data_IF_135867664768
#
_entry.id   IF_135867664768
#
_cell.length_a   1.000
_cell.length_b   1.000
_cell.length_c   1.000
_cell.angle_alpha   90.00
_cell.angle_beta   90.00
_cell.angle_gamma   90.00
#
_symmetry.space_group_name_H-M   'P 1'
#
loop_
_entity.id
_entity.type
_entity.pdbx_description
1 polymer ?
#
# COMPACT_ATOMS: atom_id res chain seq x y z
N UNK A 1 19.55 -25.06 8.90
CA UNK A 1 18.66 -24.08 8.05
C UNK A 1 17.13 -24.36 8.09
N UNK A 2 16.47 -25.40 8.29
CA UNK A 2 15.18 -25.47 8.41
C UNK A 2 14.24 -25.29 9.53
N UNK A 3 14.75 -25.67 10.81
CA UNK A 3 14.86 -25.14 12.00
C UNK A 3 14.42 -23.32 12.45
N UNK A 4 16.20 -22.84 11.59
CA UNK A 4 16.05 -21.02 12.03
C UNK A 4 14.92 -21.09 11.07
N UNK A 5 14.54 -21.47 9.84
CA UNK A 5 13.80 -20.58 8.59
C UNK A 5 12.11 -20.98 9.23
N UNK A 6 11.92 -22.53 10.15
CA UNK A 6 10.62 -22.43 10.62
C UNK A 6 10.25 -21.82 11.92
N UNK A 7 11.08 -21.38 12.94
CA UNK A 7 10.99 -20.26 13.85
C UNK A 7 11.11 -19.38 13.92
N UNK A 8 11.80 -18.38 12.48
CA UNK A 8 12.02 -17.14 12.38
C UNK A 8 13.68 -16.67 12.77
N UNK A 9 14.11 -17.56 13.24
CA UNK A 9 15.52 -17.26 14.37
C UNK A 9 16.52 -16.63 13.43
N UNK A 10 17.29 -15.91 13.66
CA UNK A 10 18.46 -15.31 12.84
C UNK A 10 19.83 -16.13 13.47
N UNK A 11 20.60 -16.26 12.77
CA UNK A 11 22.12 -16.83 13.35
C UNK A 11 22.25 -16.43 14.55
N UNK A 12 22.92 -15.04 15.03
CA UNK A 12 23.09 -14.64 16.30
C UNK A 12 22.06 -15.38 17.55
N UNK A 13 20.35 -15.01 16.99
CA UNK A 13 19.43 -15.43 18.15
C UNK A 13 19.77 -16.84 18.63
N UNK A 14 20.33 -17.94 17.62
CA UNK A 14 20.15 -19.21 17.68
C UNK A 14 21.51 -19.56 18.65
N UNK A 15 22.46 -18.72 18.27
CA UNK A 15 23.73 -18.82 18.68
C UNK A 15 23.78 -18.32 20.22
N UNK A 16 22.92 -17.84 20.80
CA UNK A 16 22.61 -17.34 22.05
C UNK A 16 22.07 -18.25 22.72
N UNK A 17 20.67 -18.52 22.22
CA UNK A 17 19.49 -19.18 22.69
C UNK A 17 20.70 -21.04 23.62
N UNK A 18 21.41 -21.17 22.22
CA UNK A 18 22.65 -22.52 22.37
C UNK A 18 23.80 -22.57 23.58
N UNK A 19 24.27 -21.07 23.58
CA UNK A 19 24.85 -20.84 24.31
C UNK A 19 26.57 -20.75 23.50
N UNK A 20 26.40 -20.79 22.20
CA UNK A 20 27.51 -21.04 21.48
C UNK A 20 27.89 -19.75 20.57
N UNK A 21 29.04 -19.36 20.05
CA UNK A 21 29.29 -17.93 19.11
C UNK A 21 28.55 -18.65 17.73
N UNK A 22 28.33 -17.92 17.18
CA UNK A 22 27.87 -17.53 15.69
C UNK A 22 28.93 -18.31 14.62
N UNK A 23 30.15 -18.49 14.76
CA UNK A 23 30.76 -19.28 14.35
C UNK A 23 30.48 -20.53 14.61
N UNK A 24 30.60 -21.22 15.25
CA UNK A 24 30.24 -22.73 15.70
C UNK A 24 28.88 -23.09 15.24
N UNK A 25 27.79 -22.10 15.59
CA UNK A 25 26.50 -22.06 15.22
C UNK A 25 26.88 -22.38 13.12
N UNK A 26 27.29 -21.26 12.59
CA UNK A 26 27.69 -21.71 11.48
C UNK A 26 28.27 -23.06 10.86
N UNK A 27 29.82 -23.57 11.93
CA UNK A 27 30.16 -24.64 11.56
C UNK A 27 29.09 -25.78 11.61
N UNK A 28 27.97 -25.89 12.62
CA UNK A 28 27.34 -26.99 12.63
C UNK A 28 26.10 -26.80 11.36
N UNK A 29 25.63 -25.77 11.18
CA UNK A 29 25.17 -25.45 10.03
C UNK A 29 25.65 -25.84 8.84
N UNK A 30 26.56 -26.03 8.72
CA UNK A 30 27.28 -26.45 7.26
C UNK A 30 27.88 -27.64 7.30
N UNK A 31 27.63 -28.49 8.31
CA UNK A 31 28.14 -29.54 8.91
C UNK A 31 29.61 -29.69 8.76
N UNK A 32 30.22 -29.17 8.97
CA UNK A 32 31.55 -28.69 9.22
C UNK A 32 31.65 -29.17 10.65
N UNK A 33 31.04 -29.02 11.12
CA UNK A 33 30.90 -29.20 13.40
C UNK A 33 29.98 -30.49 13.55
N UNK A 34 29.97 -31.38 13.93
CA UNK A 34 29.31 -31.97 15.07
C UNK A 34 28.31 -31.40 16.06
N UNK A 35 26.96 -31.58 16.14
CA UNK A 35 26.52 -31.60 17.10
C UNK A 35 27.01 -32.32 18.30
N UNK A 36 27.50 -31.40 19.54
CA UNK A 36 27.29 -32.07 20.61
C UNK A 36 26.41 -32.82 21.38
N UNK A 37 26.52 -33.39 22.20
CA UNK A 37 25.22 -34.15 22.77
C UNK A 37 24.34 -32.93 23.94
N UNK A 38 24.60 -31.54 24.44
CA UNK A 38 24.06 -30.74 25.26
C UNK A 38 23.75 -29.76 24.18
N UNK A 39 24.12 -29.55 23.18
CA UNK A 39 23.47 -28.76 21.91
C UNK A 39 22.14 -29.74 21.44
N UNK A 40 22.27 -30.80 21.40
CA UNK A 40 21.04 -31.82 20.71
C UNK A 40 20.54 -31.88 22.20
N UNK A 41 20.91 -32.07 23.02
CA UNK A 41 19.31 -31.70 23.95
C UNK A 41 18.31 -30.29 24.24
N UNK A 42 19.71 -29.48 24.33
CA UNK A 42 18.92 -28.06 23.69
C UNK A 42 17.93 -27.79 22.66
N UNK A 43 18.57 -28.54 21.32
CA UNK A 43 17.42 -28.10 20.44
C UNK A 43 16.63 -29.16 20.11
N UNK A 44 16.40 -30.04 21.47
CA UNK A 44 15.45 -31.67 21.34
C UNK A 44 13.62 -30.38 21.19
N UNK A 45 13.45 -29.77 22.34
CA UNK A 45 12.11 -29.35 22.56
C UNK A 45 11.90 -28.55 20.89
N UNK A 46 12.85 -27.89 20.52
CA UNK A 46 12.22 -26.84 18.82
C UNK A 46 12.29 -28.21 17.81
N UNK A 47 12.92 -29.10 17.70
CA UNK A 47 12.65 -29.85 17.00
C UNK A 47 11.42 -30.76 17.03
N UNK A 48 10.60 -30.88 18.12
CA UNK A 48 9.56 -31.78 18.42
C UNK A 48 8.91 -30.55 18.08
N UNK A 49 8.76 -29.46 17.52
CA UNK A 49 7.86 -28.96 16.89
C UNK A 49 7.81 -28.52 15.52
N UNK A 50 8.83 -29.04 15.25
CA UNK A 50 9.16 -28.79 13.52
C UNK A 50 7.85 -29.73 12.71
N UNK A 51 7.19 -29.23 11.92
CA UNK A 51 6.19 -30.44 11.03
C UNK A 51 7.24 -31.15 10.63
N UNK A 52 6.15 -32.09 9.86
CA UNK A 52 7.24 -33.39 8.96
C UNK A 52 7.59 -32.87 7.83
N UNK A 53 8.99 -33.09 7.35
CA UNK A 53 9.15 -32.80 5.80
C UNK A 53 8.91 -32.65 4.89
N UNK A 54 7.35 -33.54 4.73
CA UNK A 54 6.16 -33.67 3.84
C UNK A 54 5.85 -32.74 3.76
N UNK A 55 5.00 -31.82 4.86
CA UNK A 55 4.01 -31.07 5.19
C UNK A 55 3.90 -29.85 4.65
N UNK A 56 5.51 -29.71 4.27
CA UNK A 56 5.68 -28.19 3.76
C UNK A 56 5.52 -27.97 2.39
N UNK A 57 4.57 -28.76 1.55
CA UNK A 57 3.81 -28.79 0.67
C UNK A 57 3.09 -27.62 -0.19
N UNK A 58 2.26 -27.49 1.21
CA UNK A 58 1.45 -26.50 1.25
C UNK A 58 1.90 -25.17 1.04
N UNK A 59 1.68 -24.26 -0.08
CA UNK A 59 2.51 -22.59 0.47
C UNK A 59 1.50 -21.65 1.67
N UNK A 60 2.10 -21.32 2.63
CA UNK A 60 1.79 -20.58 3.40
C UNK A 60 0.18 -19.88 3.30
N UNK A 61 -0.45 -20.41 3.89
CA UNK A 61 -2.11 -20.20 3.59
C UNK A 61 -1.69 -18.68 4.17
N UNK A 62 -2.74 -17.59 3.56
CA UNK A 62 -2.27 -15.68 4.15
C UNK A 62 -3.18 -15.93 5.30
N UNK A 63 -3.66 -16.81 6.34
CA UNK A 63 -4.45 -16.80 7.15
C UNK A 63 -3.39 -16.88 8.22
N UNK A 64 -4.03 -15.64 9.08
CA UNK A 64 -3.24 -15.35 10.62
C UNK A 64 -3.38 -16.66 11.23
N UNK A 65 -2.67 -16.76 12.04
CA UNK A 65 -2.89 -17.82 13.41
C UNK A 65 -4.18 -17.78 14.37
N UNK A 66 -4.42 -18.72 14.72
CA UNK A 66 -6.06 -18.93 15.13
C UNK A 66 -6.30 -17.66 16.42
N UNK A 67 -4.85 -17.45 17.15
CA UNK A 67 -4.95 -17.21 18.93
C UNK A 67 -4.61 -15.72 18.72
N UNK A 68 -4.38 -14.91 16.94
CA UNK A 68 -4.29 -13.63 17.03
C UNK A 68 -5.69 -12.95 17.65
N UNK A 69 -5.43 -11.80 18.04
CA UNK A 69 -6.86 -11.08 18.46
C UNK A 69 -7.51 -10.66 17.49
N UNK A 70 -8.53 -11.03 17.33
CA UNK A 70 -9.44 -10.39 16.27
C UNK A 70 -9.27 -8.98 16.32
N UNK A 71 -9.73 -8.09 15.62
CA UNK A 71 -9.62 -6.63 15.11
C UNK A 71 -10.59 -6.51 15.92
N UNK A 72 -10.88 -4.96 16.67
CA UNK A 72 -12.24 -4.54 17.29
C UNK A 72 -12.93 -3.85 16.60
N UNK A 73 -13.93 -3.64 16.35
CA UNK A 73 -15.15 -2.95 15.63
C UNK A 73 -14.61 -1.44 15.89
N UNK A 74 -14.21 -0.76 16.69
CA UNK A 74 -12.95 0.26 16.77
C UNK A 74 -12.62 0.18 15.73
N UNK A 75 -11.37 -0.39 15.83
CA UNK A 75 -10.09 -0.42 15.24
C UNK A 75 -10.47 -0.28 13.31
N UNK A 76 -11.55 -1.25 13.12
CA UNK A 76 -12.35 -1.39 11.75
C UNK A 76 -13.04 0.26 11.68
N UNK A 77 -13.53 0.49 11.96
CA UNK A 77 -14.37 1.88 11.64
C UNK A 77 -13.58 3.13 11.66
N UNK A 78 -12.26 2.78 12.71
CA UNK A 78 -11.31 4.52 12.48
C UNK A 78 -10.78 3.99 11.18
N UNK A 79 -10.44 2.53 10.71
CA UNK A 79 -9.82 2.94 9.19
C UNK A 79 -10.38 2.78 8.29
N UNK A 80 -11.63 2.75 8.51
CA UNK A 80 -12.87 2.95 7.54
C UNK A 80 -12.88 4.76 7.22
N UNK A 81 -13.34 5.60 8.27
CA UNK A 81 -13.13 6.21 8.18
C UNK A 81 -11.67 7.68 7.31
N UNK A 82 -10.71 6.79 7.88
CA UNK A 82 -9.53 7.47 7.40
C UNK A 82 -9.54 7.09 5.60
N UNK A 83 -9.90 5.72 5.28
CA UNK A 83 -9.99 5.64 4.16
C UNK A 83 -10.73 6.30 3.16
N UNK A 84 -12.08 6.99 3.83
CA UNK A 84 -12.83 7.67 2.63
C UNK A 84 -12.65 8.97 2.76
N UNK A 85 -12.09 9.72 4.40
CA UNK A 85 -11.60 10.76 3.92
C UNK A 85 -10.45 11.21 3.16
N UNK A 86 -9.38 10.28 3.06
CA UNK A 86 -8.39 10.22 2.21
C UNK A 86 -8.55 10.13 0.51
N UNK A 87 -9.58 9.06 -0.08
CA UNK A 87 -10.49 9.34 -0.86
C UNK A 87 -11.23 10.28 -1.21
N UNK A 88 -11.45 11.22 -0.78
CA UNK A 88 -12.66 12.46 -0.88
C UNK A 88 -11.17 13.70 -1.00
N UNK A 89 -10.05 13.00 -0.38
CA UNK A 89 -9.31 14.22 -0.58
C UNK A 89 -8.56 14.31 -1.97
N UNK A 90 -8.33 13.19 -2.54
CA UNK A 90 -7.69 12.80 -3.80
C UNK A 90 -8.67 12.77 -4.77
N UNK A 91 -10.07 12.66 -4.66
CA UNK A 91 -11.26 13.22 -5.67
C UNK A 91 -11.04 14.86 -6.03
N UNK A 92 -11.15 15.49 -4.66
CA UNK A 92 -10.82 16.83 -4.59
C UNK A 92 -9.96 17.23 -5.57
N UNK A 93 -8.90 16.36 -5.89
CA UNK A 93 -7.32 16.95 -5.97
C UNK A 93 -7.82 16.41 -7.89
N UNK A 94 -7.91 15.46 -8.09
CA UNK A 94 -8.47 14.86 -9.31
C UNK A 94 -9.40 16.20 -10.04
N UNK A 95 -10.47 16.68 -9.43
CA UNK A 95 -11.24 17.24 -9.87
C UNK A 95 -11.27 18.96 -10.27
N UNK A 96 -9.95 19.33 -9.54
CA UNK A 96 -9.25 20.32 -10.08
C UNK A 96 -8.81 20.52 -10.94
N UNK A 97 -7.92 19.08 -11.27
CA UNK A 97 -7.25 18.81 -12.64
C UNK A 97 -8.30 18.96 -14.04
N UNK A 98 -8.98 18.26 -13.95
CA UNK A 98 -10.27 18.32 -14.72
C UNK A 98 -11.10 19.57 -15.07
N UNK A 99 -11.09 20.26 -14.02
CA UNK A 99 -11.33 21.75 -14.07
C UNK A 99 -10.69 22.10 -15.02
N UNK A 100 -9.36 22.51 -14.90
CA UNK A 100 -8.47 23.12 -15.34
C UNK A 100 -8.34 22.54 -16.83
N UNK A 101 -8.91 21.04 -17.35
CA UNK A 101 -8.71 20.68 -18.66
C UNK A 101 -9.72 21.36 -18.71
N UNK A 102 -11.31 20.98 -18.33
CA UNK A 102 -12.32 21.82 -18.81
C UNK A 102 -12.43 23.26 -19.35
N UNK A 103 -11.95 23.90 -18.60
CA UNK A 103 -11.18 25.96 -18.46
C UNK A 103 -10.54 26.13 -20.23
N UNK A 104 -9.65 25.33 -20.05
CA UNK A 104 -8.28 25.52 -20.92
C UNK A 104 -9.00 24.91 -22.32
N UNK A 105 -9.77 23.77 -22.12
CA UNK A 105 -10.52 23.44 -23.72
C UNK A 105 -11.78 24.47 -23.81
N UNK A 106 -12.14 25.41 -23.32
CA UNK A 106 -13.57 26.31 -23.26
C UNK A 106 -12.74 27.54 -24.10
N UNK A 107 -11.96 27.89 -23.43
CA UNK A 107 -10.70 29.02 -24.00
C UNK A 107 -9.91 28.87 -25.04
N UNK A 108 -9.69 27.24 -25.47
CA UNK A 108 -9.06 26.76 -26.90
C UNK A 108 -10.66 27.56 -28.17
N UNK A 109 -11.59 26.54 -27.79
CA UNK A 109 -12.29 27.14 -28.45
C UNK A 109 -12.62 28.10 -28.93
N UNK A 110 -12.59 28.96 -28.24
CA UNK A 110 -12.78 30.70 -28.57
C UNK A 110 -11.06 31.47 -29.32
N UNK A 111 -10.35 30.88 -29.13
CA UNK A 111 -8.97 31.19 -29.22
C UNK A 111 -9.00 32.01 -30.56
N UNK A 112 -9.33 31.10 -31.51
CA UNK A 112 -9.11 31.79 -33.10
C UNK A 112 -9.97 33.15 -33.57
N UNK A 113 -10.82 33.19 -32.67
CA UNK A 113 -11.62 34.31 -33.21
C UNK A 113 -11.47 35.34 -31.96
N UNK A 114 -10.63 35.07 -31.18
CA UNK A 114 -10.31 36.33 -29.89
C UNK A 114 -9.06 36.77 -30.60
N UNK A 115 -8.26 36.14 -31.80
CA UNK A 115 -6.89 36.14 -32.24
C UNK A 115 -7.22 36.88 -33.47
N UNK A 116 -8.39 36.37 -34.04
CA UNK A 116 -8.86 37.57 -35.18
C UNK A 116 -9.42 38.83 -34.97
N UNK A 117 -9.77 39.08 -33.58
CA UNK A 117 -10.62 40.26 -33.80
C UNK A 117 -9.38 41.76 -33.88
N UNK A 118 -9.35 42.80 -33.97
CA UNK A 118 -8.27 43.60 -34.29
C UNK A 118 -7.77 44.15 -33.05
N UNK A 119 -6.10 44.02 -33.63
CA UNK A 119 -5.37 44.46 -32.25
C UNK A 119 -5.34 45.70 -31.71
N UNK A 120 -4.64 45.49 -30.56
CA UNK A 120 -4.99 46.67 -29.94
C UNK A 120 -3.83 47.71 -30.28
N UNK A 121 -4.59 49.03 -30.11
CA UNK A 121 -3.57 50.22 -30.86
C UNK A 121 -2.01 50.23 -30.20
N UNK A 122 -1.85 49.40 -28.83
CA UNK A 122 -0.81 49.56 -28.13
C UNK A 122 0.13 48.00 -28.26
N UNK A 123 0.97 48.04 -28.90
CA UNK A 123 1.42 47.01 -29.46
C UNK A 123 2.17 46.24 -28.23
N UNK A 124 2.48 46.50 -27.40
CA UNK A 124 2.67 46.30 -25.91
C UNK A 124 1.19 45.42 -25.62
N UNK A 125 0.45 45.68 -25.08
CA UNK A 125 -0.86 45.44 -24.76
C UNK A 125 -1.09 43.85 -26.05
N UNK A 126 -0.82 44.50 -27.09
CA UNK A 126 -1.77 43.64 -27.73
C UNK A 126 -0.47 42.72 -27.83
N UNK A 127 0.80 42.08 -27.17
CA UNK A 127 1.93 41.33 -27.32
C UNK A 127 1.67 40.25 -26.11
N UNK A 128 1.08 41.03 -24.85
CA UNK A 128 0.85 40.55 -23.82
C UNK A 128 -1.08 39.62 -23.69
N UNK A 129 -1.82 40.32 -24.22
CA UNK A 129 -3.04 39.88 -24.60
C UNK A 129 -2.40 38.63 -25.05
N UNK A 130 -2.21 38.27 -26.20
CA UNK A 130 -1.95 37.18 -27.37
C UNK A 130 -1.27 36.03 -26.17
N UNK A 131 -0.11 36.48 -25.41
CA UNK A 131 0.78 35.85 -24.85
C UNK A 131 -0.19 34.85 -24.04
N UNK A 132 -0.97 35.70 -22.95
CA UNK A 132 -2.25 35.70 -22.13
C UNK A 132 -3.18 34.25 -22.65
N UNK A 133 -3.38 35.13 -23.74
CA UNK A 133 -4.57 33.98 -24.41
C UNK A 133 -4.17 32.92 -24.59
N UNK A 134 -3.03 32.68 -24.96
CA UNK A 134 -2.56 31.60 -25.57
C UNK A 134 -2.16 30.55 -24.15
N UNK A 135 -1.51 31.20 -23.27
CA UNK A 135 -1.28 30.00 -22.01
C UNK A 135 -2.86 29.82 -21.15
N UNK A 136 -4.04 30.83 -21.23
CA UNK A 136 -5.28 30.45 -20.90
C UNK A 136 -5.90 29.00 -21.97
N UNK A 137 -5.60 28.99 -23.37
CA UNK A 137 -5.92 28.02 -23.70
C UNK A 137 -4.84 26.67 -24.12
N UNK A 138 -3.66 26.41 -22.90
CA UNK A 138 -2.80 25.10 -22.91
C UNK A 138 -3.23 24.38 -22.56
N UNK A 139 -3.45 22.89 -23.08
CA UNK A 139 -3.75 21.89 -22.69
C UNK A 139 -3.15 21.42 -21.40
N UNK A 140 -3.57 20.56 -20.17
CA UNK A 140 -2.84 19.91 -19.47
C UNK A 140 -1.38 19.14 -20.25
N UNK A 141 -0.67 19.32 -19.50
CA UNK A 141 0.71 18.35 -19.33
C UNK A 141 0.14 16.49 -19.53
N UNK A 142 1.08 15.89 -20.23
CA UNK A 142 1.19 14.11 -20.57
C UNK A 142 1.14 14.00 -18.59
N UNK A 143 2.00 14.77 -18.45
CA UNK A 143 2.25 14.59 -16.67
C UNK A 143 0.88 14.52 -15.65
N UNK A 144 0.75 15.82 -15.71
CA UNK A 144 -1.06 16.01 -15.26
C UNK A 144 -2.17 15.20 -15.57
N UNK A 145 -2.19 14.85 -16.91
CA UNK A 145 -2.69 14.01 -17.39
C UNK A 145 -3.27 12.63 -16.58
N UNK A 146 -1.66 11.89 -16.54
CA UNK A 146 -1.20 10.52 -15.57
C UNK A 146 -1.64 10.87 -14.29
N UNK A 147 -1.43 12.45 -13.96
CA UNK A 147 -1.27 12.62 -12.22
C UNK A 147 -3.17 12.32 -12.19
N UNK A 148 -3.89 12.95 -12.95
CA UNK A 148 -5.05 12.39 -12.88
C UNK A 148 -5.75 11.13 -12.76
N UNK A 149 -5.59 10.51 -13.63
CA UNK A 149 -5.48 8.88 -13.73
C UNK A 149 -5.06 8.54 -12.55
N UNK A 150 -3.65 8.58 -12.01
CA UNK A 150 -3.53 7.79 -10.79
C UNK A 150 -4.20 8.29 -9.31
N UNK A 151 -4.78 9.36 -9.25
CA UNK A 151 -5.66 9.98 -8.05
C UNK A 151 -7.11 9.48 -8.70
N UNK A 152 -7.69 9.18 -9.49
CA UNK A 152 -9.04 8.24 -9.21
C UNK A 152 -8.58 7.27 -9.42
N UNK A 153 -7.44 6.12 -9.85
CA UNK A 153 -7.48 4.78 -8.90
C UNK A 153 -6.88 4.50 -7.98
N UNK A 154 -6.49 5.30 -7.09
CA UNK A 154 -6.06 5.53 -5.94
C UNK A 154 -7.16 6.17 -5.11
N UNK A 155 -7.83 6.65 -5.34
CA UNK A 155 -8.76 7.06 -4.70
C UNK A 155 -10.11 6.01 -4.94
N UNK A 156 -10.50 5.26 -5.90
CA UNK A 156 -11.64 4.19 -6.19
C UNK A 156 -10.99 2.68 -5.40
N UNK A 157 -9.35 2.57 -5.57
CA UNK A 157 -9.10 1.36 -4.30
C UNK A 157 -9.01 1.89 -2.97
N UNK A 158 -9.15 2.90 -2.15
CA UNK A 158 -9.52 3.24 -0.89
C UNK A 158 -10.96 3.19 -0.90
N UNK A 159 -11.80 3.53 -2.07
CA UNK A 159 -13.17 3.31 -1.61
C UNK A 159 -14.05 2.10 -1.64
N UNK A 160 -12.75 0.91 -2.63
CA UNK A 160 -12.92 -0.45 -2.23
C UNK A 160 -12.84 -1.17 -0.86
N UNK A 161 -11.46 -0.12 -0.20
CA UNK A 161 -11.02 -0.93 1.12
C UNK A 161 -11.93 -0.02 1.93
N UNK A 162 -12.42 1.11 2.25
CA UNK A 162 -13.64 1.14 3.26
C UNK A 162 -15.00 0.43 3.05
N UNK A 163 -15.39 0.17 1.37
CA UNK A 163 -16.65 -0.97 1.36
C UNK A 163 -16.14 -1.94 1.94
N UNK A 164 -15.18 -2.88 1.92
CA UNK A 164 -14.94 -4.05 2.53
C UNK A 164 -14.69 -3.63 4.20
N UNK A 165 -14.16 -2.98 4.43
CA UNK A 165 -14.41 -2.84 6.04
C UNK A 165 -15.31 -2.32 6.70
N UNK A 166 -16.70 -1.82 5.64
CA UNK A 166 -18.05 -1.76 5.92
C UNK A 166 -18.46 -3.19 5.87
N UNK A 167 -18.77 -3.61 5.19
CA UNK A 167 -18.85 -5.57 5.09
C UNK A 167 -18.38 -6.45 6.23
N UNK A 168 -17.08 -6.35 6.82
CA UNK A 168 -16.96 -7.03 7.80
C UNK A 168 -17.41 -6.07 9.29
N UNK A 169 -17.54 -4.67 9.63
CA UNK A 169 -18.29 -4.28 10.49
C UNK A 169 -19.72 -5.03 10.89
N UNK A 170 -20.41 -4.79 9.43
CA UNK A 170 -21.61 -5.18 9.44
C UNK A 170 -21.65 -6.97 10.00
N UNK A 171 -20.78 -8.31 9.46
CA UNK A 171 -20.43 -8.66 10.00
C UNK A 171 -20.20 -9.44 11.29
N UNK A 172 -19.25 -8.24 12.05
CA UNK A 172 -19.05 -8.47 13.20
C UNK A 172 -20.36 -8.07 14.37
N UNK A 173 -21.18 -7.49 13.67
CA UNK A 173 -22.31 -6.37 14.60
C UNK A 173 -23.22 -7.99 14.53
N UNK A 174 -23.12 -9.08 13.93
CA UNK A 174 -24.26 -9.76 13.78
C UNK A 174 -23.86 -10.85 14.39
N UNK A 175 -22.88 -11.07 15.07
CA UNK A 175 -22.00 -12.59 15.59
C UNK A 175 -22.67 -12.48 17.34
N UNK A 176 -22.84 -11.06 17.94
CA UNK A 176 -22.50 -11.52 19.52
C UNK A 176 -24.33 -11.87 19.71
N UNK A 177 -25.50 -12.19 18.91
CA UNK A 177 -26.21 -13.25 19.32
C UNK A 177 -26.66 -14.48 18.95
N UNK A 178 -25.49 -14.95 18.70
CA UNK A 178 -24.98 -16.86 18.65
C UNK A 178 -24.82 -17.47 19.77
N UNK A 179 -24.18 -17.10 20.60
CA UNK A 179 -23.23 -17.77 21.98
C UNK A 179 -24.70 -17.53 23.45
N UNK A 180 -25.90 -18.76 23.08
CA UNK A 180 -26.78 -18.70 24.48
C UNK A 180 -27.04 -20.04 24.50
#
# INVERSE_FOLDING_TARGET
MRLRAWFGLRQPELALYLGLSTIQVQGIETGRRRLTLPVTEALLPLLAHLPAPDADAAAPTAALPPDQPAPTPADLDFRRRVCQQRAARLRTQAARLSQQAHQAHRWALVLPALLAAPPDPDPERATWRTGWLRRQARPLSAAAVTRWHLLQAQAQALETEAAALTALLATALVEPFQAS
#
